data_IF_176296494216
#
_entry.id   IF_176296494216
#
_cell.length_a   1.000
_cell.length_b   1.000
_cell.length_c   1.000
_cell.angle_alpha   90.00
_cell.angle_beta   90.00
_cell.angle_gamma   90.00
#
_symmetry.space_group_name_H-M   'P 1'
#
loop_
_entity.id
_entity.type
_entity.pdbx_description
1 polymer ?
#
# COMPACT_ATOMS: atom_id res chain seq x y z
N UNK A 1 27.20 43.93 63.01
CA UNK A 1 28.01 45.06 63.02
C UNK A 1 29.11 44.72 61.98
N UNK A 2 29.62 45.92 61.08
CA UNK A 2 30.53 45.68 60.10
C UNK A 2 29.22 44.80 58.92
N UNK A 3 28.88 44.74 57.63
CA UNK A 3 28.37 46.27 56.91
C UNK A 3 29.93 46.66 56.32
N UNK A 4 30.01 47.15 54.88
CA UNK A 4 29.20 46.78 53.95
C UNK A 4 29.97 46.50 52.72
N UNK A 5 29.49 46.24 51.42
CA UNK A 5 29.74 45.72 50.16
C UNK A 5 28.72 45.45 48.86
N UNK A 6 28.72 46.23 48.13
CA UNK A 6 27.62 46.22 46.94
C UNK A 6 28.12 45.41 45.71
N UNK A 7 27.72 44.63 44.72
CA UNK A 7 28.58 44.54 43.71
C UNK A 7 27.41 44.23 42.61
N UNK A 8 28.18 45.25 41.33
CA UNK A 8 27.28 45.35 40.30
C UNK A 8 26.90 43.98 39.28
N UNK A 9 25.58 44.54 39.06
CA UNK A 9 24.89 43.16 38.15
C UNK A 9 25.22 43.53 36.49
N UNK A 10 26.37 42.71 35.88
CA UNK A 10 26.75 42.86 34.83
C UNK A 10 25.94 41.53 33.93
N UNK A 11 25.25 41.79 33.07
CA UNK A 11 24.35 41.15 32.79
C UNK A 11 24.76 40.05 31.36
N UNK A 12 24.90 38.91 31.19
CA UNK A 12 25.30 37.76 30.57
C UNK A 12 24.04 37.11 29.69
N UNK A 13 23.78 37.65 28.86
CA UNK A 13 22.88 36.86 27.78
C UNK A 13 23.02 34.78 28.14
N UNK A 14 21.76 34.25 27.80
CA UNK A 14 21.60 33.31 27.46
C UNK A 14 22.22 32.77 26.28
N UNK A 15 22.96 31.94 26.01
CA UNK A 15 23.38 31.39 24.65
C UNK A 15 22.22 30.61 24.30
N UNK A 16 22.09 30.59 23.00
CA UNK A 16 21.15 29.81 22.01
C UNK A 16 21.43 28.65 21.56
N UNK A 17 20.88 27.67 21.52
CA UNK A 17 21.22 26.48 20.50
C UNK A 17 21.01 26.32 19.37
N UNK A 18 22.38 25.88 18.41
CA UNK A 18 22.22 26.50 16.93
C UNK A 18 21.82 25.14 16.75
N UNK A 19 20.80 26.12 15.36
CA UNK A 19 20.13 25.70 14.62
C UNK A 19 20.84 24.57 13.23
N UNK A 20 20.83 23.40 13.37
CA UNK A 20 21.45 22.42 12.84
C UNK A 20 20.21 22.28 11.43
N UNK A 21 20.29 22.71 10.48
CA UNK A 21 19.49 22.79 9.46
C UNK A 21 19.45 21.06 8.76
N UNK A 22 18.42 20.64 9.24
CA UNK A 22 17.46 19.47 9.20
C UNK A 22 17.27 19.31 7.51
N UNK A 23 17.71 19.66 6.43
CA UNK A 23 17.46 19.72 5.41
C UNK A 23 16.54 17.76 5.40
N UNK A 24 15.14 17.66 5.29
CA UNK A 24 14.55 16.39 4.78
C UNK A 24 15.09 15.43 3.86
N UNK A 25 15.78 14.55 3.75
CA UNK A 25 16.22 13.85 2.46
C UNK A 25 15.14 13.53 1.51
N UNK A 26 14.86 14.60 0.77
CA UNK A 26 13.95 14.16 -0.73
C UNK A 26 15.22 13.78 -1.57
N UNK A 27 14.59 12.13 -1.56
CA UNK A 27 15.50 11.13 -1.91
C UNK A 27 14.17 9.90 -1.65
N UNK A 28 13.59 9.16 -2.99
CA UNK A 28 13.52 9.32 -4.62
C UNK A 28 13.00 8.93 -4.81
N UNK A 29 12.48 9.12 -6.59
CA UNK A 29 11.80 8.19 -7.46
C UNK A 29 11.55 6.67 -6.98
N UNK A 30 10.63 6.24 -6.96
CA UNK A 30 10.50 4.65 -5.68
C UNK A 30 10.87 3.67 -7.62
N UNK A 31 11.65 2.56 -6.88
CA UNK A 31 11.60 1.83 -8.18
C UNK A 31 10.86 0.82 -8.50
N UNK A 32 9.91 0.55 -7.38
CA UNK A 32 9.28 -0.56 -7.09
C UNK A 32 8.13 -0.29 -8.25
N UNK A 33 7.49 0.94 -8.32
CA UNK A 33 6.59 1.58 -8.85
C UNK A 33 6.81 1.03 -10.68
N UNK A 34 7.89 1.03 -11.19
CA UNK A 34 8.01 0.08 -12.83
C UNK A 34 7.98 -1.12 -13.03
N UNK A 35 8.08 -2.40 -11.85
CA UNK A 35 8.56 -3.61 -11.64
C UNK A 35 6.88 -4.24 -11.79
N UNK A 36 5.89 -3.52 -11.98
CA UNK A 36 4.70 -4.23 -11.78
C UNK A 36 4.09 -3.76 -13.32
N UNK A 37 4.20 -3.33 -14.50
CA UNK A 37 3.56 -2.76 -15.61
C UNK A 37 3.04 -4.80 -16.35
N UNK A 38 4.29 -5.84 -15.92
CA UNK A 38 3.82 -7.18 -16.64
C UNK A 38 2.70 -7.81 -15.58
N UNK A 39 2.74 -7.23 -14.41
CA UNK A 39 1.73 -7.89 -13.43
C UNK A 39 -0.05 -7.16 -13.90
N UNK A 40 -0.02 -5.94 -13.91
CA UNK A 40 -0.78 -5.03 -14.10
C UNK A 40 -1.65 -5.66 -16.26
N UNK A 41 -1.19 -5.47 -16.53
CA UNK A 41 -0.80 -6.61 -17.94
C UNK A 41 -2.09 -8.07 -17.99
N UNK A 42 -1.10 -8.24 -17.03
CA UNK A 42 -2.00 -10.15 -16.39
C UNK A 42 -2.92 -9.61 -16.18
N UNK A 43 -3.16 -8.73 -15.24
CA UNK A 43 -4.51 -8.41 -14.49
C UNK A 43 -5.87 -7.72 -15.46
N UNK A 44 -5.16 -7.13 -16.74
CA UNK A 44 -6.15 -6.13 -17.58
C UNK A 44 -6.55 -6.96 -18.52
N UNK A 45 -5.86 -7.96 -18.87
CA UNK A 45 -6.36 -9.39 -19.77
C UNK A 45 -7.76 -10.02 -19.47
N UNK A 46 -8.79 -10.01 -20.06
CA UNK A 46 -9.43 -11.15 -19.56
C UNK A 46 -9.41 -12.83 -19.41
N UNK A 47 -8.57 -13.03 -20.48
CA UNK A 47 -8.36 -14.68 -20.65
C UNK A 47 -6.99 -15.15 -19.48
N UNK A 48 -6.84 -14.03 -18.49
CA UNK A 48 -6.20 -14.28 -17.05
C UNK A 48 -7.18 -14.56 -16.25
N UNK A 49 -8.29 -14.45 -16.11
CA UNK A 49 -8.85 -15.05 -14.81
C UNK A 49 -10.03 -16.97 -14.73
N UNK A 50 -9.93 -17.66 -14.11
CA UNK A 50 -10.88 -18.32 -14.55
C UNK A 50 -12.35 -18.51 -14.59
N UNK A 51 -12.59 -17.41 -14.89
CA UNK A 51 -14.09 -17.19 -15.01
C UNK A 51 -14.35 -16.74 -16.51
N UNK A 52 -13.10 -15.84 -17.26
CA UNK A 52 -13.36 -15.48 -17.87
C UNK A 52 -14.11 -14.58 -18.29
N UNK A 53 -13.86 -13.30 -17.86
CA UNK A 53 -15.39 -11.98 -18.24
C UNK A 53 -15.37 -11.44 -19.27
N UNK A 54 -15.74 -10.76 -20.12
CA UNK A 54 -15.97 -10.35 -21.09
C UNK A 54 -14.96 -8.90 -21.38
N UNK A 55 -14.79 -8.43 -20.54
CA UNK A 55 -14.03 -7.07 -20.18
C UNK A 55 -13.15 -6.72 -18.81
N UNK A 56 -12.16 -6.16 -18.58
CA UNK A 56 -11.69 -5.60 -17.58
C UNK A 56 -11.80 -4.33 -17.36
N UNK A 57 -12.56 -3.74 -16.39
CA UNK A 57 -12.97 -2.16 -16.06
C UNK A 57 -11.62 -1.96 -15.03
N UNK A 58 -10.62 -0.85 -15.73
CA UNK A 58 -9.61 -0.70 -14.54
C UNK A 58 -9.79 0.59 -13.87
N UNK A 59 -9.86 0.48 -12.17
CA UNK A 59 -10.17 1.61 -11.36
C UNK A 59 -8.84 1.97 -10.87
N UNK A 60 -7.71 2.91 -11.27
CA UNK A 60 -6.59 3.86 -10.23
C UNK A 60 -7.09 4.23 -9.24
N UNK A 61 -6.56 4.02 -7.97
CA UNK A 61 -6.52 4.73 -6.50
C UNK A 61 -5.45 5.24 -6.37
N UNK A 62 -4.75 6.07 -5.20
CA UNK A 62 -3.28 6.40 -4.60
C UNK A 62 -2.89 5.42 -4.16
N UNK A 63 -3.58 4.55 -3.42
CA UNK A 63 -2.98 2.97 -2.78
C UNK A 63 -3.55 2.04 -3.18
N UNK A 64 -4.30 1.61 -4.25
CA UNK A 64 -4.86 0.40 -5.31
C UNK A 64 -4.68 0.30 -6.02
N UNK A 65 -5.17 -0.57 -6.90
CA UNK A 65 -5.58 -0.68 -8.40
C UNK A 65 -6.79 -1.96 -8.36
N UNK A 66 -7.60 -1.53 -8.59
CA UNK A 66 -9.11 -2.38 -9.11
C UNK A 66 -9.56 -2.82 -10.37
N UNK A 67 -9.12 -3.87 -10.61
CA UNK A 67 -9.78 -4.96 -11.80
C UNK A 67 -11.03 -5.57 -11.48
N UNK A 68 -12.54 -4.67 -12.50
CA UNK A 68 -13.76 -5.13 -12.22
C UNK A 68 -13.59 -6.15 -13.42
N UNK A 69 -14.16 -7.67 -12.97
CA UNK A 69 -14.00 -8.68 -13.52
C UNK A 69 -15.09 -9.37 -13.29
N UNK A 70 -16.31 -8.91 -13.97
CA UNK A 70 -17.45 -9.29 -13.73
C UNK A 70 -17.80 -11.00 -13.63
N UNK A 71 -18.78 -11.08 -12.47
CA UNK A 71 -19.25 -10.94 -11.79
C UNK A 71 -18.06 -10.54 -10.40
N UNK A 72 -17.17 -10.40 -10.24
CA UNK A 72 -15.99 -10.25 -9.22
C UNK A 72 -15.65 -8.85 -9.86
N UNK A 73 -14.84 -8.54 -8.11
CA UNK A 73 -13.65 -7.34 -8.47
C UNK A 73 -12.41 -8.15 -7.63
N UNK A 74 -11.39 -7.48 -7.99
CA UNK A 74 -10.08 -8.01 -8.00
C UNK A 74 -8.94 -6.35 -7.12
N UNK A 75 -9.08 -6.28 -6.16
CA UNK A 75 -7.73 -5.28 -5.74
C UNK A 75 -6.41 -5.29 -5.07
N UNK A 76 -6.02 -4.94 -5.85
CA UNK A 76 -4.26 -5.37 -5.69
C UNK A 76 -3.88 -3.61 -4.77
N UNK A 77 -2.79 -3.95 -4.03
CA UNK A 77 -2.57 -2.90 -3.25
C UNK A 77 -1.22 -1.82 -3.94
N UNK A 78 -0.87 -1.46 -3.83
CA UNK A 78 0.27 -0.91 -4.37
C UNK A 78 1.68 -0.82 -3.68
N UNK A 79 2.92 -1.06 -3.55
CA UNK A 79 3.57 -1.46 -3.08
C UNK A 79 4.74 0.18 -2.63
N UNK A 80 3.49 0.28 -1.72
CA UNK A 80 3.90 2.27 -1.73
C UNK A 80 4.01 1.99 0.36
N UNK A 81 5.36 3.08 1.05
CA UNK A 81 5.23 3.58 1.81
C UNK A 81 4.51 4.78 2.36
N UNK A 82 4.00 5.82 2.89
CA UNK A 82 3.24 6.57 2.98
C UNK A 82 3.21 6.84 4.34
N UNK A 83 4.33 6.75 5.66
CA UNK A 83 4.63 6.45 7.13
C UNK A 83 3.66 5.97 7.54
N UNK A 84 2.52 6.26 7.45
CA UNK A 84 1.51 5.76 8.34
C UNK A 84 0.80 4.92 7.53
N UNK A 85 1.05 4.54 6.55
CA UNK A 85 0.46 2.90 5.84
C UNK A 85 1.52 2.11 4.94
N UNK A 86 2.26 1.30 4.83
CA UNK A 86 3.27 0.29 4.42
C UNK A 86 2.54 -0.79 3.86
N UNK A 87 2.76 -0.72 2.15
CA UNK A 87 2.74 -2.07 1.48
C UNK A 87 3.97 -2.41 1.08
N UNK A 88 4.77 -1.69 0.81
CA UNK A 88 6.42 -1.72 0.25
C UNK A 88 6.66 -3.62 0.24
N UNK A 89 6.30 -3.96 1.33
CA UNK A 89 6.70 -5.65 1.27
C UNK A 89 5.26 -6.72 0.95
N UNK A 90 5.41 -7.84 -0.02
CA UNK A 90 4.65 -8.41 -0.13
C UNK A 90 4.04 -8.99 0.82
N UNK A 91 4.77 -9.16 2.51
CA UNK A 91 4.15 -9.80 3.76
C UNK A 91 3.16 -8.65 3.90
N UNK A 92 3.51 -7.25 4.14
CA UNK A 92 2.71 -6.23 4.39
C UNK A 92 1.13 -6.59 3.51
N UNK A 93 1.40 -6.77 2.56
CA UNK A 93 0.50 -6.27 1.56
C UNK A 93 -0.67 -7.65 1.94
N UNK A 94 -0.12 -9.03 2.35
CA UNK A 94 -1.26 -10.10 2.25
C UNK A 94 -1.47 -10.17 3.76
N UNK A 95 -1.10 -9.33 5.18
CA UNK A 95 -1.73 -8.99 6.65
C UNK A 95 -2.26 -7.73 5.98
N UNK A 96 -2.53 -6.83 5.12
CA UNK A 96 -3.37 -5.87 5.09
C UNK A 96 -4.51 -6.21 4.23
N UNK A 97 -4.24 -7.17 3.56
CA UNK A 97 -5.43 -7.96 2.23
C UNK A 97 -6.28 -8.33 3.20
N UNK A 98 -5.78 -9.35 4.34
CA UNK A 98 -6.20 -10.14 5.31
C UNK A 98 -7.39 -9.44 6.21
N UNK A 99 -6.37 -8.56 7.07
CA UNK A 99 -7.22 -7.36 7.41
C UNK A 99 -8.43 -6.53 7.11
N UNK A 100 -8.11 -6.55 5.86
CA UNK A 100 -9.36 -5.75 5.08
C UNK A 100 -10.67 -6.66 4.76
N UNK A 101 -10.59 -8.04 5.11
CA UNK A 101 -11.68 -8.79 4.50
C UNK A 101 -12.12 -9.30 5.62
N UNK A 102 -10.87 -8.96 7.17
CA UNK A 102 -11.66 -9.50 8.34
C UNK A 102 -12.16 -8.48 9.20
N UNK A 103 -12.02 -7.26 8.31
CA UNK A 103 -13.23 -6.41 8.94
C UNK A 103 -14.23 -6.20 8.24
N UNK A 104 -14.49 -5.81 6.94
CA UNK A 104 -15.23 -5.20 6.25
C UNK A 104 -16.48 -6.53 5.83
N UNK A 105 -16.20 -7.81 6.21
CA UNK A 105 -16.52 -8.82 5.94
C UNK A 105 -17.69 -8.73 7.21
N UNK A 106 -17.72 -7.90 8.42
CA UNK A 106 -18.46 -7.90 9.71
C UNK A 106 -19.85 -6.65 9.11
N UNK A 107 -19.40 -5.97 7.91
CA UNK A 107 -20.27 -5.20 7.14
C UNK A 107 -21.13 -5.82 5.85
N UNK A 108 -20.39 -6.25 5.72
CA UNK A 108 -20.40 -7.15 3.97
C UNK A 108 -20.27 -8.69 4.05
N UNK A 109 -20.63 -9.38 4.09
CA UNK A 109 -19.61 -10.70 4.62
C UNK A 109 -20.09 -11.54 2.91
N UNK A 110 -21.21 -11.31 2.53
CA UNK A 110 -21.22 -11.65 0.52
C UNK A 110 -20.61 -10.72 -0.28
N UNK A 111 -19.68 -9.63 0.73
CA UNK A 111 -18.76 -9.25 -0.67
C UNK A 111 -17.96 -9.39 -0.89
N UNK A 112 -16.69 -9.49 0.96
CA UNK A 112 -15.46 -9.72 0.65
C UNK A 112 -15.33 -11.59 0.71
N UNK A 113 -14.92 -11.85 -0.60
CA UNK A 113 -15.01 -13.33 -0.30
C UNK A 113 -13.86 -13.54 0.03
N UNK A 114 -12.42 -13.54 -0.39
CA UNK A 114 -11.35 -14.61 -0.38
C UNK A 114 -9.65 -13.46 -0.77
N UNK A 115 -8.43 -13.85 0.11
CA UNK A 115 -7.22 -12.92 -0.19
C UNK A 115 -7.27 -14.28 -1.48
N UNK A 116 -6.76 -13.76 -2.61
CA UNK A 116 -6.44 -14.51 -3.70
C UNK A 116 -4.90 -14.37 -4.23
N UNK A 117 -3.90 -15.14 -3.59
CA UNK A 117 -2.35 -14.77 -4.11
C UNK A 117 -2.51 -14.93 -6.05
N UNK A 118 -1.34 -14.07 -6.65
CA UNK A 118 -0.88 -14.29 -7.75
C UNK A 118 0.81 -14.34 -7.74
N UNK A 119 0.34 -15.76 -8.60
CA UNK A 119 1.64 -16.24 -8.58
C UNK A 119 2.43 -16.04 -10.01
N UNK A 120 4.11 -16.43 -9.45
CA UNK A 120 4.73 -16.06 -10.99
C UNK A 120 5.30 -17.44 -11.31
N UNK A 121 4.79 -17.79 -12.76
CA UNK A 121 5.03 -19.06 -13.74
C UNK A 121 6.20 -18.75 -14.77
N UNK A 122 6.84 -19.67 -14.75
CA UNK A 122 7.74 -19.63 -16.23
C UNK A 122 7.25 -18.92 -17.74
N UNK A 123 5.83 -19.02 -17.71
CA UNK A 123 5.21 -18.53 -18.59
C UNK A 123 4.58 -17.07 -18.58
N UNK A 124 4.74 -16.65 -17.43
CA UNK A 124 3.62 -15.49 -17.21
C UNK A 124 3.57 -15.07 -15.57
N UNK A 125 2.17 -15.28 -15.52
CA UNK A 125 1.80 -15.23 -14.05
C UNK A 125 0.11 -16.14 -14.06
N UNK A 126 -0.04 -16.47 -12.73
CA UNK A 126 -1.40 -17.46 -12.96
C UNK A 126 -2.35 -17.21 -11.71
N UNK A 127 -3.78 -17.16 -11.51
CA UNK A 127 -3.82 -17.09 -10.34
C UNK A 127 -4.21 -18.77 -9.72
N UNK A 128 -3.83 -19.98 -10.34
CA UNK A 128 -3.22 -21.24 -9.94
C UNK A 128 -2.15 -21.02 -9.15
N UNK A 129 -1.93 -21.97 -8.41
CA UNK A 129 -0.80 -22.23 -7.48
C UNK A 129 0.42 -23.18 -7.89
N UNK A 130 0.98 -22.00 -9.31
CA UNK A 130 1.69 -22.60 -10.02
C UNK A 130 3.15 -21.29 -9.73
N UNK A 131 4.27 -21.74 -8.82
CA UNK A 131 5.22 -20.98 -8.81
C UNK A 131 5.10 -20.32 -7.58
N UNK A 132 6.06 -18.91 -7.67
CA UNK A 132 6.09 -18.23 -6.40
C UNK A 132 4.95 -17.16 -6.68
N UNK A 133 4.83 -16.73 -5.15
CA UNK A 133 3.71 -15.90 -5.05
C UNK A 133 4.20 -14.62 -4.98
N UNK A 134 3.87 -13.72 -5.90
CA UNK A 134 4.39 -12.23 -6.20
C UNK A 134 3.20 -10.80 -5.80
N UNK A 135 2.43 -11.78 -5.68
CA UNK A 135 1.17 -10.32 -5.20
C UNK A 135 0.00 -11.19 -4.31
N UNK A 136 -0.83 -10.41 -3.40
CA UNK A 136 -2.45 -10.81 -3.33
C UNK A 136 -3.59 -9.56 -3.99
N UNK A 137 -4.56 -9.98 -4.07
CA UNK A 137 -5.85 -9.54 -4.51
C UNK A 137 -6.57 -9.70 -3.02
N UNK A 138 -7.52 -8.34 -2.99
CA UNK A 138 -8.56 -8.99 -2.27
C UNK A 138 -9.29 -8.84 -3.30
N UNK A 139 -10.33 -10.24 -3.39
CA UNK A 139 -11.31 -11.02 -4.08
C UNK A 139 -12.90 -10.33 -3.71
N UNK A 140 -13.43 -9.81 -4.11
CA UNK A 140 -15.33 -9.17 -3.94
C UNK A 140 -15.48 -9.79 -4.78
N UNK A 141 -16.68 -9.95 -4.39
CA UNK A 141 -18.25 -9.56 -5.51
C UNK A 141 -18.34 -8.76 -6.25
N UNK A 142 -18.61 -7.98 -7.15
CA UNK A 142 -18.71 -6.57 -8.12
C UNK A 142 -20.58 -6.29 -6.97
N UNK A 143 -20.58 -5.05 -6.75
CA UNK A 143 -21.42 -4.71 -6.25
C UNK A 143 -22.67 -4.06 -7.70
N UNK A 144 -24.29 -4.02 -7.34
CA UNK A 144 -24.99 -3.41 -8.57
C UNK A 144 -24.65 -2.52 -8.72
N UNK A 145 -24.78 -1.96 -10.11
CA UNK A 145 -24.93 -0.44 -9.96
C UNK A 145 -26.36 -0.41 -10.26
N UNK A 146 -26.75 0.49 -9.14
CA UNK A 146 -28.01 1.38 -8.92
C UNK A 146 -28.77 1.76 -10.01
#
# INVERSE_FOLDING_TARGET
MAEIAQSSSNGRARPQPARRGGGAPQTGDQPAARNQEPLIAFLESPESYPHRPTHIRVIQTHISWIFIASPFVFKVKKPVNLGFLDFSTLENRHYFCRREIALNRRLAPEVYLEVVPIYKTTSGFSFNPEGDIVEYAVKMKELPHG
#
